data_IF_007249385354
#
_entry.id   IF_007249385354
#
_cell.length_a   1.000
_cell.length_b   1.000
_cell.length_c   1.000
_cell.angle_alpha   90.00
_cell.angle_beta   90.00
_cell.angle_gamma   90.00
#
_symmetry.space_group_name_H-M   'P 1'
#
loop_
_entity.id
_entity.type
_entity.pdbx_description
1 polymer ?
#
# COMPACT_ATOMS: atom_id res chain seq x y z
N UNK A 1 64.31 -9.23 -43.85
CA UNK A 1 63.85 -8.95 -45.18
C UNK A 1 61.80 -9.64 -45.00
N UNK A 2 60.75 -9.19 -45.04
CA UNK A 2 59.99 -9.41 -44.87
C UNK A 2 59.52 -11.10 -44.23
N UNK A 3 58.15 -11.38 -43.89
CA UNK A 3 56.63 -11.25 -43.82
C UNK A 3 56.64 -11.27 -42.61
N UNK A 4 55.06 -10.52 -42.23
CA UNK A 4 54.82 -10.18 -41.02
C UNK A 4 53.32 -11.55 -41.21
N UNK A 5 52.80 -12.39 -40.55
CA UNK A 5 51.65 -12.95 -40.33
C UNK A 5 50.83 -12.10 -39.31
N UNK A 6 49.68 -11.25 -40.58
CA UNK A 6 48.63 -10.91 -40.22
C UNK A 6 47.80 -11.78 -39.47
N UNK A 7 47.42 -12.12 -38.10
CA UNK A 7 46.15 -13.02 -37.78
C UNK A 7 45.37 -11.63 -37.22
N UNK A 8 44.11 -11.36 -38.27
CA UNK A 8 43.06 -10.72 -37.86
C UNK A 8 42.42 -11.52 -37.10
N UNK A 9 42.15 -11.11 -35.84
CA UNK A 9 41.75 -11.87 -34.91
C UNK A 9 40.35 -10.69 -34.48
N UNK A 10 39.39 -11.18 -35.60
CA UNK A 10 38.67 -10.63 -35.10
C UNK A 10 37.38 -10.48 -33.78
N UNK A 11 37.72 -9.71 -32.84
CA UNK A 11 37.22 -9.27 -31.57
C UNK A 11 35.89 -9.16 -31.46
N UNK A 12 34.74 -10.02 -32.14
CA UNK A 12 33.24 -9.94 -31.65
C UNK A 12 33.35 -9.64 -29.79
N UNK A 13 32.93 -8.05 -29.90
CA UNK A 13 32.79 -7.06 -28.38
C UNK A 13 30.84 -8.21 -28.59
N UNK A 14 30.45 -9.24 -28.14
CA UNK A 14 29.41 -9.88 -27.59
C UNK A 14 28.89 -8.62 -26.47
N UNK A 15 28.32 -7.32 -26.70
CA UNK A 15 27.40 -6.78 -25.69
C UNK A 15 26.20 -7.43 -25.34
N UNK A 16 26.84 -8.31 -24.24
CA UNK A 16 26.05 -8.25 -23.20
C UNK A 16 25.22 -7.44 -22.79
N UNK A 17 23.87 -7.17 -22.94
CA UNK A 17 22.90 -6.49 -22.66
C UNK A 17 22.49 -7.03 -21.65
N UNK A 18 23.20 -6.66 -20.37
CA UNK A 18 22.41 -6.64 -18.89
C UNK A 18 20.97 -5.72 -19.28
N UNK A 19 19.96 -6.56 -19.38
CA UNK A 19 19.06 -6.04 -18.98
C UNK A 19 19.03 -5.59 -17.26
N UNK A 20 19.44 -4.63 -17.24
CA UNK A 20 19.75 -3.95 -15.45
C UNK A 20 18.13 -3.74 -15.87
N UNK A 21 17.40 -4.52 -14.32
CA UNK A 21 16.24 -3.90 -13.79
C UNK A 21 16.55 -2.33 -13.63
N UNK A 22 16.88 -1.29 -14.68
CA UNK A 22 16.64 -0.15 -14.20
C UNK A 22 15.33 0.11 -13.85
N UNK A 23 14.89 0.09 -12.60
CA UNK A 23 14.11 0.16 -11.93
C UNK A 23 14.09 1.66 -11.43
N UNK A 24 13.99 2.90 -12.49
CA UNK A 24 13.23 3.86 -11.97
C UNK A 24 12.22 3.84 -11.78
N UNK A 25 11.96 3.47 -10.61
CA UNK A 25 10.50 3.33 -9.66
C UNK A 25 10.02 4.99 -9.37
N UNK A 26 9.84 5.45 -10.69
CA UNK A 26 9.41 7.17 -10.49
C UNK A 26 8.18 7.05 -9.53
N UNK A 27 8.68 7.71 -8.39
CA UNK A 27 7.91 8.27 -6.96
C UNK A 27 6.91 8.99 -7.92
N UNK A 28 5.36 8.45 -8.11
CA UNK A 28 4.33 9.54 -8.34
C UNK A 28 4.18 10.29 -7.31
N UNK A 29 4.44 11.85 -7.16
CA UNK A 29 4.91 12.46 -6.62
C UNK A 29 3.20 12.86 -6.85
N UNK A 30 2.37 12.56 -6.28
CA UNK A 30 0.76 13.38 -5.80
C UNK A 30 -0.09 13.08 -7.19
N UNK A 31 0.39 12.72 -8.48
CA UNK A 31 -0.62 12.65 -9.88
C UNK A 31 -0.77 11.40 -9.81
N UNK A 32 -1.73 10.87 -9.12
CA UNK A 32 -2.94 10.04 -9.44
C UNK A 32 -4.00 10.35 -10.33
N UNK A 33 -3.90 10.65 -11.81
CA UNK A 33 -4.04 10.94 -13.19
C UNK A 33 -5.53 11.01 -12.87
N UNK A 34 -6.27 10.12 -11.86
CA UNK A 34 -7.93 9.50 -11.67
C UNK A 34 -8.01 11.55 -10.90
N UNK A 35 -8.93 12.24 -11.33
CA UNK A 35 -9.78 13.37 -11.31
C UNK A 35 -10.99 12.90 -10.60
N UNK A 36 -10.79 13.03 -9.44
CA UNK A 36 -11.64 12.11 -8.16
C UNK A 36 -12.03 13.11 -7.26
N UNK A 37 -12.46 14.43 -8.31
CA UNK A 37 -13.17 15.61 -7.09
C UNK A 37 -14.24 14.84 -6.21
N UNK A 38 -14.94 13.71 -6.53
CA UNK A 38 -15.98 13.39 -5.40
C UNK A 38 -15.39 12.75 -4.17
N UNK A 39 -14.37 12.53 -4.20
CA UNK A 39 -13.74 12.60 -3.09
C UNK A 39 -13.18 13.46 -1.95
N UNK A 40 -12.49 14.98 -2.66
CA UNK A 40 -12.71 15.44 -2.06
C UNK A 40 -14.20 16.31 -1.02
N UNK A 41 -15.03 15.53 -1.19
CA UNK A 41 -15.97 15.95 -0.70
C UNK A 41 -17.02 15.43 0.24
N UNK A 42 -15.92 13.55 0.55
CA UNK A 42 -16.12 12.86 1.50
C UNK A 42 -15.33 13.45 2.91
N UNK A 43 -16.57 13.83 4.09
CA UNK A 43 -16.29 14.14 4.98
C UNK A 43 -15.50 13.18 5.79
N UNK A 44 -15.25 13.59 7.16
CA UNK A 44 -14.08 12.15 8.03
C UNK A 44 -15.58 11.95 8.69
N UNK A 45 -15.37 10.98 8.92
CA UNK A 45 -16.45 10.13 9.98
C UNK A 45 -16.57 10.44 11.30
N UNK A 46 -16.92 10.40 12.20
CA UNK A 46 -17.36 10.26 13.25
C UNK A 46 -16.49 9.69 14.10
N UNK A 47 -15.58 10.34 15.31
CA UNK A 47 -14.73 9.46 16.09
C UNK A 47 -15.45 8.38 17.20
N UNK A 48 -14.25 7.44 16.85
CA UNK A 48 -14.52 5.87 17.33
C UNK A 48 -13.41 6.10 18.67
N UNK A 49 -14.20 5.37 19.93
CA UNK A 49 -13.24 4.67 20.77
C UNK A 49 -11.83 3.67 20.49
N UNK A 50 -11.40 3.37 20.90
CA UNK A 50 -10.19 2.19 20.69
C UNK A 50 -10.98 0.66 20.99
N UNK A 51 -11.01 0.28 19.31
CA UNK A 51 -11.63 -1.55 18.96
C UNK A 51 -10.97 -2.37 19.45
N UNK A 52 -11.35 -3.40 19.77
CA UNK A 52 -10.33 -4.89 19.93
C UNK A 52 -11.13 -5.74 18.69
N UNK A 53 -9.88 -5.82 17.64
CA UNK A 53 -10.12 -6.96 16.62
C UNK A 53 -10.16 -8.11 17.19
N UNK A 54 -10.98 -8.97 16.13
CA UNK A 54 -10.69 -10.14 16.06
C UNK A 54 -9.31 -11.03 15.62
N UNK A 55 -8.89 -11.89 16.17
CA UNK A 55 -7.88 -12.24 15.92
C UNK A 55 -6.28 -12.14 16.01
N UNK A 56 -5.30 -11.82 15.15
CA UNK A 56 -4.20 -11.63 16.03
C UNK A 56 -3.77 -10.42 15.07
N UNK A 57 -4.20 -10.23 13.75
CA UNK A 57 -3.39 -9.53 12.90
C UNK A 57 -2.35 -10.08 11.75
N UNK A 58 -2.49 -11.50 12.02
CA UNK A 58 -1.24 -12.08 11.03
C UNK A 58 -1.89 -12.87 9.66
N UNK A 59 -1.03 -12.20 8.64
CA UNK A 59 -1.56 -12.44 7.72
C UNK A 59 -0.52 -13.76 6.84
N UNK A 60 -0.90 -15.08 6.35
CA UNK A 60 -0.22 -15.98 5.85
C UNK A 60 1.04 -15.38 5.03
N UNK A 61 2.44 -15.43 5.71
CA UNK A 61 3.99 -15.29 5.48
C UNK A 61 4.50 -14.85 6.57
N UNK A 62 4.12 -14.69 8.29
CA UNK A 62 4.98 -14.32 9.29
C UNK A 62 4.41 -13.26 10.03
N UNK A 63 3.10 -12.35 9.43
CA UNK A 63 2.12 -11.27 10.17
C UNK A 63 2.73 -10.58 11.36
N UNK A 64 4.25 -9.79 10.66
CA UNK A 64 5.03 -9.10 11.08
C UNK A 64 4.09 -7.80 10.71
N UNK A 65 4.24 -6.33 11.78
CA UNK A 65 4.32 -5.05 11.38
C UNK A 65 4.49 -5.02 10.06
N UNK A 66 4.22 -4.11 8.94
CA UNK A 66 4.42 -3.81 7.52
C UNK A 66 4.26 -4.95 6.70
N UNK A 67 4.08 -6.59 6.82
CA UNK A 67 3.80 -7.33 5.78
C UNK A 67 2.59 -7.10 4.49
N UNK A 68 2.98 -7.36 3.48
CA UNK A 68 1.88 -7.34 2.58
C UNK A 68 0.79 -8.73 2.25
N UNK A 69 0.25 -8.44 2.85
CA UNK A 69 -1.35 -9.27 3.51
C UNK A 69 -2.13 -9.44 2.36
N UNK A 70 -1.83 -8.36 0.94
CA UNK A 70 -2.11 -8.70 -0.08
C UNK A 70 -1.70 -9.23 -0.90
N UNK A 71 -0.49 -9.82 -0.62
CA UNK A 71 0.52 -10.82 -1.96
C UNK A 71 -0.01 -12.30 -1.80
N UNK A 72 -0.72 -12.85 -0.61
CA UNK A 72 -1.57 -14.10 -0.37
C UNK A 72 -3.04 -13.45 -0.56
N UNK A 73 -3.31 -12.54 -0.16
CA UNK A 73 -4.78 -12.20 -0.60
C UNK A 73 -5.53 -11.73 -1.48
N UNK A 74 -5.06 -10.90 -2.51
CA UNK A 74 -5.38 -10.08 -3.08
C UNK A 74 -6.36 -11.72 -4.24
N UNK A 75 -6.26 -12.61 -4.58
CA UNK A 75 -6.99 -13.21 -5.97
C UNK A 75 -7.79 -14.07 -5.05
N UNK A 76 -7.75 -14.51 -3.52
CA UNK A 76 -8.88 -15.70 -3.20
C UNK A 76 -7.97 -17.13 -2.91
N UNK A 77 -6.81 -17.52 -3.96
CA UNK A 77 -6.76 -18.80 -5.02
C UNK A 77 -5.88 -19.46 -3.47
N UNK A 78 -5.29 -18.86 -2.62
CA UNK A 78 -4.54 -19.57 -1.54
C UNK A 78 -4.98 -19.04 -0.03
N UNK A 79 -5.90 -17.61 0.07
CA UNK A 79 -6.65 -17.72 1.07
C UNK A 79 -7.83 -16.82 0.96
N UNK A 80 -8.69 -16.41 1.56
CA UNK A 80 -9.55 -15.90 1.91
C UNK A 80 -9.57 -14.51 1.65
N UNK A 81 -10.33 -13.83 0.08
CA UNK A 81 -9.93 -12.29 -0.11
C UNK A 81 -9.80 -11.48 0.49
N UNK A 82 -9.02 -10.47 0.86
CA UNK A 82 -8.63 -9.18 1.23
C UNK A 82 -9.25 -7.84 0.52
N UNK A 83 -10.40 -7.02 0.44
CA UNK A 83 -10.48 -5.70 -0.24
C UNK A 83 -9.73 -4.95 0.01
N UNK A 84 -9.15 -4.72 1.13
CA UNK A 84 -7.98 -3.94 1.98
C UNK A 84 -6.89 -4.49 2.77
N UNK A 85 -5.98 -4.06 2.43
CA UNK A 85 -5.33 -4.40 4.03
C UNK A 85 -4.03 -3.58 4.15
N UNK A 86 -3.40 -2.95 5.39
CA UNK A 86 -1.91 -2.99 5.53
C UNK A 86 -1.69 -2.78 6.75
N UNK A 87 -0.76 -2.09 7.29
CA UNK A 87 -0.34 -1.94 8.67
C UNK A 87 -0.03 0.06 8.82
N UNK A 88 -0.68 -0.05 10.45
CA UNK A 88 -1.04 1.04 11.11
C UNK A 88 0.14 1.52 11.71
N UNK A 89 0.98 2.76 11.29
CA UNK A 89 2.11 3.24 12.61
C UNK A 89 1.63 4.56 13.47
N UNK A 90 2.88 4.59 14.11
CA UNK A 90 2.14 6.14 14.87
C UNK A 90 2.95 7.05 14.03
N UNK A 91 2.86 8.24 14.49
CA UNK A 91 3.03 9.49 13.62
C UNK A 91 4.61 9.26 13.27
N UNK A 92 5.34 8.97 14.28
CA UNK A 92 7.03 8.35 13.79
C UNK A 92 7.29 7.57 13.16
N UNK A 93 6.19 6.78 12.75
CA UNK A 93 5.67 5.38 11.71
C UNK A 93 7.03 4.37 11.88
N UNK A 94 7.34 3.96 13.13
CA UNK A 94 7.97 2.69 14.24
C UNK A 94 7.25 2.10 14.77
N UNK A 95 6.36 2.64 15.57
CA UNK A 95 5.47 1.42 16.50
C UNK A 95 4.02 1.42 15.87
N UNK A 96 3.55 0.02 15.85
CA UNK A 96 2.38 -0.39 15.30
C UNK A 96 0.97 0.00 16.27
N UNK A 97 -0.09 0.93 15.34
CA UNK A 97 -0.91 1.20 16.66
C UNK A 97 -1.98 0.77 16.30
N UNK A 98 -2.43 0.05 17.80
CA UNK A 98 -3.63 -1.37 17.81
C UNK A 98 -4.93 -0.13 18.21
N UNK A 99 -5.86 -0.80 17.95
CA UNK A 99 -7.61 -0.75 18.10
C UNK A 99 -8.38 0.91 17.24
N UNK A 100 -7.49 1.45 16.36
CA UNK A 100 -7.88 2.15 15.33
C UNK A 100 -8.79 1.69 13.89
N UNK A 101 -9.87 2.18 13.91
CA UNK A 101 -10.76 1.90 12.92
C UNK A 101 -10.19 2.54 11.28
N UNK A 102 -10.01 1.76 10.45
CA UNK A 102 -9.30 2.09 9.03
C UNK A 102 -10.69 2.39 8.39
N UNK A 103 -11.36 3.86 7.48
CA UNK A 103 -12.24 3.79 6.73
C UNK A 103 -12.30 4.36 5.35
N UNK A 104 -12.34 3.10 4.42
CA UNK A 104 -12.39 3.29 2.91
C UNK A 104 -13.46 3.40 2.52
N UNK A 105 -13.65 4.51 2.21
CA UNK A 105 -15.20 5.07 0.85
C UNK A 105 -14.61 5.36 -0.25
N UNK A 106 -15.31 4.71 -0.85
CA UNK A 106 -15.35 4.54 -2.62
C UNK A 106 -16.07 6.13 -3.42
N UNK A 107 -15.36 6.54 -4.28
CA UNK A 107 -16.33 7.42 -5.28
C UNK A 107 -18.11 7.02 -5.38
N UNK A 108 -18.30 6.38 -5.36
CA UNK A 108 -19.81 6.14 -5.38
C UNK A 108 -20.75 5.95 -3.84
N UNK A 109 -19.73 6.12 -3.01
CA UNK A 109 -20.57 6.24 -1.26
C UNK A 109 -20.45 5.51 -0.38
N UNK A 110 -19.92 4.03 -1.61
CA UNK A 110 -19.72 2.78 -0.37
C UNK A 110 -18.61 2.88 0.48
N UNK A 111 -18.52 1.84 2.04
CA UNK A 111 -17.71 2.26 3.28
C UNK A 111 -17.43 1.02 3.55
N UNK A 112 -16.28 0.33 3.79
CA UNK A 112 -15.54 -0.74 3.95
C UNK A 112 -14.54 -0.49 5.57
N UNK A 113 -14.65 -1.02 6.46
CA UNK A 113 -14.12 -0.77 7.59
C UNK A 113 -12.92 -1.53 8.19
N UNK A 114 -11.83 -1.70 8.57
CA UNK A 114 -11.31 -2.69 9.40
C UNK A 114 -10.80 -2.14 11.11
N UNK A 115 -10.20 -2.52 11.91
CA UNK A 115 -9.65 -2.21 12.76
C UNK A 115 -7.92 -2.85 12.95
N UNK A 116 -7.31 -1.97 13.21
CA UNK A 116 -5.73 -2.38 13.60
C UNK A 116 -5.92 -3.08 14.77
N UNK A 117 -4.79 -4.37 14.35
CA UNK A 117 -4.40 -5.43 15.47
C UNK A 117 -3.46 -4.88 16.49
N UNK A 118 -3.24 -5.84 17.23
CA UNK A 118 -1.83 -5.54 18.46
C UNK A 118 -0.54 -5.29 17.59
N UNK A 119 -0.41 -6.15 16.56
CA UNK A 119 0.54 -5.72 15.09
C UNK A 119 0.71 -4.60 14.16
N UNK A 120 -0.30 -4.25 14.38
CA UNK A 120 -0.93 -2.69 13.91
C UNK A 120 -1.64 -2.97 12.06
N UNK A 121 -1.77 -4.61 12.25
CA UNK A 121 -1.98 -4.49 10.97
C UNK A 121 -3.75 -4.64 11.17
N UNK A 122 -4.02 -4.39 9.48
CA UNK A 122 -5.26 -4.59 9.43
C UNK A 122 -5.93 -5.19 8.31
N UNK A 123 -7.15 -5.43 8.11
CA UNK A 123 -7.76 -5.76 6.38
C UNK A 123 -9.01 -6.05 6.56
N UNK A 124 -9.28 -6.02 5.72
CA UNK A 124 -11.28 -6.36 5.14
C UNK A 124 -11.03 -7.06 4.27
N UNK A 125 -12.57 -8.05 4.89
CA UNK A 125 -13.03 -9.26 3.95
C UNK A 125 -14.55 -8.54 3.66
N UNK A 126 -14.88 -7.60 3.89
CA UNK A 126 -16.60 -6.39 3.47
C UNK A 126 -15.95 -6.33 1.44
N UNK A 127 -17.16 -6.87 1.08
CA UNK A 127 -17.59 -6.88 -0.40
C UNK A 127 -17.51 -5.72 -0.53
N UNK A 128 -16.61 -5.22 -1.49
CA UNK A 128 -16.94 -4.16 -1.89
C UNK A 128 -15.48 -2.73 -1.48
N UNK A 129 -14.41 -2.16 -2.92
CA UNK A 129 -13.65 -0.82 -2.76
C UNK A 129 -13.80 -0.45 -4.34
N UNK A 130 -14.60 -0.19 -4.81
CA UNK A 130 -14.26 0.80 -6.48
C UNK A 130 -12.98 1.57 -5.73
N UNK A 131 -12.03 1.73 -6.57
CA UNK A 131 -11.60 3.06 -6.94
C UNK A 131 -11.95 3.35 -7.62
N UNK A 132 -11.06 5.49 -7.53
CA UNK A 132 -10.64 5.47 -6.56
C UNK A 132 -11.34 5.91 -5.19
N UNK A 133 -10.62 5.46 -3.82
CA UNK A 133 -10.97 5.52 -2.52
C UNK A 133 -10.63 6.70 -1.87
N UNK A 134 -11.07 7.16 -0.68
CA UNK A 134 -10.61 7.70 0.89
C UNK A 134 -10.11 7.21 1.75
N UNK A 135 -9.40 7.49 2.39
CA UNK A 135 -9.29 6.85 3.47
C UNK A 135 -9.13 7.73 4.64
N UNK A 136 -9.57 7.23 5.90
CA UNK A 136 -9.79 7.80 7.25
C UNK A 136 -9.05 6.75 8.11
N UNK A 137 -8.32 7.51 9.41
CA UNK A 137 -8.61 6.61 10.78
C UNK A 137 -8.78 6.73 11.71
N UNK A 138 -9.27 6.90 12.60
CA UNK A 138 -10.93 7.32 13.86
C UNK A 138 -9.64 6.32 14.90
N UNK A 139 -9.30 7.28 16.11
CA UNK A 139 -8.79 6.67 17.47
C UNK A 139 -9.00 7.89 17.57
N UNK A 140 -9.76 7.77 18.95
CA UNK A 140 -10.27 9.31 19.82
C UNK A 140 -9.19 9.39 20.72
N UNK A 141 -8.56 10.92 20.76
CA UNK A 141 -10.22 11.71 20.46
C UNK A 141 -9.43 12.37 18.71
N UNK A 142 -8.74 11.66 18.06
CA UNK A 142 -8.70 11.87 16.57
C UNK A 142 -9.18 11.41 15.87
N UNK A 143 -9.37 11.48 14.30
CA UNK A 143 -9.79 11.27 13.08
C UNK A 143 -8.92 12.29 11.96
N UNK A 144 -8.17 11.35 11.53
CA UNK A 144 -6.91 11.53 10.36
C UNK A 144 -7.51 11.07 9.22
N UNK A 145 -7.41 12.02 8.33
CA UNK A 145 -7.64 11.55 6.22
C UNK A 145 -5.78 11.11 5.85
N UNK A 146 -6.13 9.98 4.97
CA UNK A 146 -4.90 9.33 4.41
C UNK A 146 -5.03 10.61 2.73
N UNK A 147 -4.04 11.48 2.76
CA UNK A 147 -4.11 12.75 2.22
C UNK A 147 -4.45 11.90 0.55
N UNK A 148 -3.33 11.11 0.07
CA UNK A 148 -3.24 10.33 -0.84
C UNK A 148 -4.82 9.58 -0.79
N UNK A 149 -5.04 9.13 -2.44
CA UNK A 149 -6.64 8.52 -2.64
C UNK A 149 -5.46 7.20 -2.93
N UNK A 150 -6.73 6.07 -2.38
CA UNK A 150 -6.41 4.36 -2.75
C UNK A 150 -6.77 4.59 -4.10
N UNK A 151 -6.17 3.43 -4.64
CA UNK A 151 -6.08 3.58 -6.61
C UNK A 151 -6.23 2.02 -7.23
N UNK A 152 -6.88 1.81 -8.37
CA UNK A 152 -6.43 0.32 -8.98
C UNK A 152 -4.77 0.09 -9.18
N UNK A 153 -3.94 1.29 -9.04
CA UNK A 153 -2.58 1.07 -9.40
C UNK A 153 -2.27 0.31 -7.86
N UNK A 154 -2.25 0.99 -7.38
CA UNK A 154 -2.05 0.21 -5.85
C UNK A 154 -2.51 -0.58 -5.28
N UNK A 155 -3.50 -1.29 -5.77
CA UNK A 155 -4.04 -2.94 -5.79
C UNK A 155 -4.80 -3.14 -4.10
N UNK A 156 -5.36 -1.83 -3.97
CA UNK A 156 -5.37 -1.61 -2.35
C UNK A 156 -4.55 -1.71 -1.13
N UNK A 157 -3.41 -1.91 -1.86
CA UNK A 157 -2.30 -2.04 -0.55
C UNK A 157 -1.67 -0.99 0.13
N UNK A 158 -2.50 -0.61 1.16
CA UNK A 158 -2.04 -0.15 2.30
C UNK A 158 -0.35 -0.61 2.59
N UNK A 159 0.83 -1.19 2.17
CA UNK A 159 2.06 -1.12 2.72
C UNK A 159 2.76 -0.87 1.18
N UNK A 160 1.65 -0.66 0.22
CA UNK A 160 3.19 -0.55 -1.01
C UNK A 160 3.92 0.50 -1.19
N UNK A 161 5.33 0.67 -1.57
CA UNK A 161 6.07 1.77 -1.89
C UNK A 161 5.68 2.69 -2.42
N UNK A 162 5.91 3.79 -1.90
CA UNK A 162 5.64 5.37 -2.53
C UNK A 162 4.07 5.57 -1.68
N UNK A 163 3.67 4.85 -1.42
CA UNK A 163 2.40 5.40 -0.84
C UNK A 163 2.97 6.09 1.18
N UNK A 164 4.23 5.35 1.50
CA UNK A 164 4.29 5.80 2.79
C UNK A 164 6.02 6.34 2.92
N UNK A 165 6.51 7.34 1.94
CA UNK A 165 7.78 7.51 1.71
C UNK A 165 7.85 8.60 2.21
N UNK A 166 7.23 9.60 3.20
CA UNK A 166 7.32 11.21 3.75
C UNK A 166 5.80 11.51 3.22
N UNK A 167 4.91 11.67 4.13
CA UNK A 167 3.46 12.73 3.61
C UNK A 167 2.61 11.75 3.97
N UNK A 168 2.77 10.58 3.19
CA UNK A 168 1.45 9.56 2.76
C UNK A 168 1.38 8.69 3.68
N UNK A 169 1.83 8.48 5.21
CA UNK A 169 1.26 7.37 5.92
C UNK A 169 0.08 7.96 6.85
N UNK A 170 -1.14 6.85 7.13
CA UNK A 170 -2.11 7.29 7.57
C UNK A 170 -1.20 7.19 8.95
N UNK A 171 -1.21 8.54 9.99
CA UNK A 171 -0.41 9.07 11.18
C UNK A 171 -1.16 9.31 12.16
N UNK A 172 -1.94 9.06 13.38
CA UNK A 172 -2.09 9.36 14.37
C UNK A 172 -0.89 10.44 14.98
N UNK A 173 -1.81 11.66 15.06
CA UNK A 173 -1.47 12.95 15.45
C UNK A 173 -1.25 13.01 17.29
#
# INVERSE_FOLDING_TARGET
MRVAVQREVRWILLLVLVAGCDGILREKRGESDVDAPVLSTILPPACDDPKTPDGTGACTGGGQPGDDCLMCHHQGIAATPFTFAGTLYDATGTMPVAGATIYVQDSVGNVATAVSHANGNFYSVDTFTMYPAKTFVSLCPNVIEMISPVDSQTGANCNTSGCHTQGFRVRLR
#
